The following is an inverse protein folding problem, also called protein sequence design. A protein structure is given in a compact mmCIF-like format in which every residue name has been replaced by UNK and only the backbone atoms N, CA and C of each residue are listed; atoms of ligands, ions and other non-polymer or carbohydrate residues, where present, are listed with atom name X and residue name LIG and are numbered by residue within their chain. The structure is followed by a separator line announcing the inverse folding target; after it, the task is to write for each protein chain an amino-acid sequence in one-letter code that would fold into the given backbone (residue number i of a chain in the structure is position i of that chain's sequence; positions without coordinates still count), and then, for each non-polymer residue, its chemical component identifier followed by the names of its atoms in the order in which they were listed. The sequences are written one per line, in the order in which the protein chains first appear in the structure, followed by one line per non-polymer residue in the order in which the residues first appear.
data_IF_680736551047
#
_entry.id   IF_680736551047
#
_cell.length_a   1.000
_cell.length_b   1.000
_cell.length_c   1.000
_cell.angle_alpha   90.00
_cell.angle_beta   90.00
_cell.angle_gamma   90.00
#
_symmetry.space_group_name_H-M   'P 1'
#
loop_
_entity.id
_entity.type
_entity.pdbx_description
1 polymer ?
#
# COMPACT_ATOMS: atom_id res chain seq x y z
N UNK A 1 -2.59 -0.42 -32.34
CA UNK A 1 -2.77 -0.48 -30.58
C UNK A 1 -3.27 -1.37 -30.03
N UNK A 2 -2.71 -2.38 -29.87
CA UNK A 2 -3.19 -3.96 -28.65
C UNK A 2 -3.18 -2.72 -27.52
N UNK A 3 -3.98 -3.24 -26.78
CA UNK A 3 -4.02 -2.41 -25.70
C UNK A 3 -3.65 -3.54 -24.92
N UNK A 4 -2.64 -2.58 -24.04
CA UNK A 4 -2.04 -3.68 -22.83
C UNK A 4 -2.98 -4.66 -21.61
N UNK A 5 -4.24 -4.10 -21.75
CA UNK A 5 -5.51 -4.73 -21.39
C UNK A 5 -5.55 -6.76 -21.36
N UNK A 6 -5.03 -6.55 -22.75
CA UNK A 6 -5.36 -8.10 -23.24
C UNK A 6 -4.21 -9.13 -23.74
N UNK A 7 -2.89 -8.53 -22.62
CA UNK A 7 -1.94 -9.19 -22.30
C UNK A 7 -1.51 -9.18 -21.10
N UNK A 8 -2.07 -8.03 -19.79
CA UNK A 8 -2.04 -8.39 -18.54
C UNK A 8 -3.23 -9.28 -17.93
N UNK A 9 -4.62 -8.49 -18.45
CA UNK A 9 -5.69 -9.12 -18.22
C UNK A 9 -5.35 -10.77 -18.37
N UNK A 10 -5.04 -11.26 -19.89
CA UNK A 10 -4.81 -12.60 -19.99
C UNK A 10 -3.80 -13.36 -18.92
N UNK A 11 -2.64 -12.43 -18.31
CA UNK A 11 -2.07 -12.83 -17.76
C UNK A 11 -2.61 -13.29 -16.14
N UNK A 12 -3.16 -12.28 -15.85
CA UNK A 12 -4.49 -12.51 -14.52
C UNK A 12 -5.66 -13.25 -14.63
N UNK A 13 -6.05 -13.50 -15.64
CA UNK A 13 -7.63 -14.24 -16.45
C UNK A 13 -6.76 -15.88 -16.69
N UNK A 14 -4.97 -16.04 -16.84
CA UNK A 14 -5.23 -17.68 -17.24
C UNK A 14 -4.37 -17.87 -15.72
N UNK A 15 -3.70 -17.08 -14.98
CA UNK A 15 -3.21 -17.20 -13.42
C UNK A 15 -3.68 -15.98 -12.86
N UNK A 16 -4.81 -16.30 -11.97
CA UNK A 16 -5.20 -15.23 -11.39
C UNK A 16 -3.81 -14.92 -10.47
N UNK A 17 -4.13 -13.51 -10.05
CA UNK A 17 -3.13 -13.21 -8.64
C UNK A 17 -3.59 -14.51 -7.82
N UNK A 18 -4.93 -15.17 -7.89
CA UNK A 18 -5.08 -16.37 -6.75
C UNK A 18 -4.07 -17.46 -7.36
N UNK A 19 -3.21 -17.50 -6.32
CA UNK A 19 -2.43 -19.01 -6.00
C UNK A 19 -2.26 -19.44 -4.62
N UNK A 20 -3.05 -20.14 -4.22
CA UNK A 20 -2.57 -20.75 -2.87
C UNK A 20 -1.85 -22.16 -3.47
N UNK A 21 -0.88 -21.92 -2.97
CA UNK A 21 -0.43 -23.84 -3.20
C UNK A 21 0.11 -23.83 -4.42
N UNK A 22 1.33 -23.53 -4.68
CA UNK A 22 2.31 -23.50 -6.05
C UNK A 22 2.97 -24.31 -5.74
N UNK A 23 3.06 -25.68 -6.81
CA UNK A 23 4.22 -26.13 -7.22
C UNK A 23 5.75 -25.39 -7.66
N UNK A 24 6.54 -25.76 -7.17
CA UNK A 24 7.95 -25.16 -7.67
C UNK A 24 7.96 -24.83 -9.52
N UNK A 25 7.39 -25.70 -10.34
CA UNK A 25 7.19 -25.17 -11.61
C UNK A 25 6.38 -24.08 -12.37
N UNK A 26 5.30 -23.89 -11.31
CA UNK A 26 4.41 -22.79 -11.03
C UNK A 26 5.30 -21.57 -10.72
N UNK A 27 5.98 -20.75 -9.46
CA UNK A 27 6.49 -20.13 -9.23
C UNK A 27 7.78 -19.73 -10.16
N UNK A 28 8.38 -20.18 -10.83
CA UNK A 28 9.26 -20.31 -12.00
C UNK A 28 8.69 -19.72 -12.79
N UNK A 29 7.48 -19.95 -13.63
CA UNK A 29 6.42 -19.40 -14.22
C UNK A 29 6.17 -17.84 -14.32
N UNK A 30 5.98 -18.03 -12.94
CA UNK A 30 5.41 -16.18 -11.87
C UNK A 30 6.93 -15.44 -12.13
N UNK A 31 7.83 -16.17 -12.06
CA UNK A 31 8.82 -15.26 -12.12
C UNK A 31 9.58 -14.87 -12.86
N UNK A 32 9.45 -15.61 -14.18
CA UNK A 32 9.78 -15.29 -15.99
C UNK A 32 8.82 -14.39 -16.53
N UNK A 33 7.80 -14.25 -15.97
CA UNK A 33 6.73 -13.37 -16.32
C UNK A 33 6.22 -11.89 -16.54
N UNK A 34 6.63 -11.66 -14.66
CA UNK A 34 6.74 -10.47 -14.05
C UNK A 34 8.38 -10.03 -14.46
N UNK A 35 9.35 -10.71 -14.78
CA UNK A 35 10.63 -10.88 -14.89
C UNK A 35 10.45 -10.10 -16.64
N UNK A 36 9.50 -10.64 -17.68
CA UNK A 36 9.46 -9.90 -19.13
C UNK A 36 8.80 -8.22 -18.50
N UNK A 37 8.36 -7.94 -17.51
CA UNK A 37 7.15 -7.00 -17.24
C UNK A 37 8.45 -5.83 -16.04
N UNK A 38 9.84 -5.92 -16.88
CA UNK A 38 10.97 -5.13 -15.68
C UNK A 38 10.55 -4.39 -16.04
N UNK A 39 10.33 -3.55 -17.47
CA UNK A 39 10.55 -1.85 -18.04
C UNK A 39 8.73 -1.19 -17.53
N UNK A 40 8.07 -2.02 -16.71
CA UNK A 40 6.82 -2.01 -16.75
C UNK A 40 6.82 -0.46 -15.51
N UNK A 41 6.02 1.04 -15.69
CA UNK A 41 6.14 1.92 -15.13
C UNK A 41 5.10 2.52 -14.46
N UNK A 42 4.06 1.82 -14.88
CA UNK A 42 2.36 2.26 -14.41
C UNK A 42 1.62 0.51 -14.45
N UNK A 43 1.04 0.38 -13.90
CA UNK A 43 0.37 -0.96 -13.27
C UNK A 43 -0.54 -0.04 -12.53
N UNK A 44 -2.08 -0.56 -12.98
CA UNK A 44 -3.30 0.24 -12.34
C UNK A 44 -4.42 -1.46 -12.56
N UNK A 45 -4.75 -2.14 -11.27
CA UNK A 45 -5.74 -3.01 -11.19
C UNK A 45 -6.75 -2.48 -10.66
N UNK A 46 -6.89 -1.58 -10.59
CA UNK A 46 -8.03 -0.91 -9.99
C UNK A 46 -9.57 -1.19 -10.04
N UNK A 47 -10.47 -1.40 -9.23
CA UNK A 47 -12.02 -1.71 -9.50
C UNK A 47 -12.04 -3.28 -10.21
N UNK A 48 -11.35 -4.43 -10.41
CA UNK A 48 -11.62 -5.48 -10.94
C UNK A 48 -12.23 -6.11 -9.97
N UNK A 49 -13.31 -6.19 -9.91
CA UNK A 49 -14.13 -7.12 -8.02
C UNK A 49 -14.08 -8.70 -8.25
N UNK A 50 -13.13 -9.14 -9.30
CA UNK A 50 -13.26 -10.51 -9.42
C UNK A 50 -11.34 -11.31 -8.90
N UNK A 51 -10.44 -10.02 -9.24
CA UNK A 51 -9.30 -10.12 -8.70
C UNK A 51 -9.37 -10.16 -7.17
N UNK A 52 -9.16 -11.90 -6.67
CA UNK A 52 -9.32 -12.08 -5.42
C UNK A 52 -7.67 -13.16 -4.94
N UNK A 53 -7.71 -13.51 -3.95
CA UNK A 53 -6.47 -14.20 -3.09
C UNK A 53 -5.30 -12.95 -2.66
N UNK A 54 -4.32 -13.78 -2.53
CA UNK A 54 -3.34 -13.08 -1.82
C UNK A 54 -2.28 -12.33 -3.20
N UNK A 55 -1.92 -10.74 -2.75
CA UNK A 55 -0.72 -10.12 -3.31
C UNK A 55 0.68 -10.90 -3.17
N UNK A 56 0.60 -11.28 -4.62
CA UNK A 56 1.85 -11.76 -5.25
C UNK A 56 3.25 -11.19 -5.26
N UNK A 57 3.83 -11.79 -4.24
CA UNK A 57 5.60 -11.26 -4.07
C UNK A 57 6.07 -10.84 -5.01
N UNK A 58 6.25 -11.83 -6.55
CA UNK A 58 6.70 -11.23 -7.72
C UNK A 58 6.48 -9.94 -8.42
N UNK A 59 5.13 -9.43 -7.56
CA UNK A 59 5.19 -7.86 -8.31
C UNK A 59 6.34 -7.22 -7.43
N UNK A 60 7.18 -7.23 -6.60
CA UNK A 60 8.22 -6.81 -6.11
C UNK A 60 9.52 -6.86 -7.45
N UNK A 61 9.46 -7.73 -8.37
CA UNK A 61 10.14 -7.40 -9.50
C UNK A 61 10.31 -6.71 -10.72
N UNK A 62 9.29 -5.96 -10.40
CA UNK A 62 9.20 -5.01 -11.51
C UNK A 62 9.22 -3.32 -10.48
N UNK A 63 11.06 -3.64 -10.41
CA UNK A 63 11.88 -2.34 -10.26
C UNK A 63 11.78 -0.77 -11.07
N UNK A 64 11.21 -1.05 -11.81
CA UNK A 64 10.94 0.36 -12.87
C UNK A 64 9.61 0.88 -12.28
N UNK A 65 8.84 0.52 -11.68
CA UNK A 65 7.16 0.59 -11.27
C UNK A 65 7.30 1.69 -10.75
N UNK A 66 6.35 3.12 -10.82
CA UNK A 66 6.47 4.37 -10.31
C UNK A 66 4.63 4.63 -9.57
N UNK A 67 4.11 3.77 -10.60
CA UNK A 67 2.62 3.91 -10.28
C UNK A 67 2.24 2.35 -10.10
N UNK A 68 1.43 2.15 -8.62
CA UNK A 68 1.03 0.55 -8.19
C UNK A 68 -0.35 1.45 -7.84
N UNK A 69 -1.50 0.71 -8.66
CA UNK A 69 -2.70 0.58 -7.33
C UNK A 69 -3.44 -0.55 -8.15
N UNK A 70 -3.68 -1.52 -6.69
CA UNK A 70 -4.67 -2.30 -6.13
C UNK A 70 -5.73 -2.18 -5.78
N UNK A 71 -6.15 -1.10 -6.07
CA UNK A 71 -7.15 -0.62 -5.11
C UNK A 71 -8.59 -1.50 -5.59
N UNK A 72 -9.99 -1.51 -4.63
CA UNK A 72 -11.37 -1.68 -5.26
C UNK A 72 -11.20 -3.52 -6.18
N UNK A 73 -10.56 -4.13 -5.25
CA UNK A 73 -10.43 -5.74 -5.45
C UNK A 73 -10.58 -6.34 -4.36
N UNK A 74 -10.80 -8.06 -4.36
CA UNK A 74 -11.01 -8.49 -3.51
C UNK A 74 -9.85 -9.58 -2.76
N UNK A 75 -8.44 -9.07 -3.11
CA UNK A 75 -7.13 -9.30 -2.58
C UNK A 75 -7.24 -9.48 -0.75
N UNK A 76 -7.32 -10.59 -0.40
CA UNK A 76 -6.80 -11.20 0.91
C UNK A 76 -5.45 -11.48 1.70
N UNK A 77 -5.21 -11.36 2.74
CA UNK A 77 -4.10 -11.98 3.30
C UNK A 77 -2.99 -10.41 3.46
N UNK A 78 -1.64 -10.98 3.83
CA UNK A 78 -0.50 -10.30 3.98
C UNK A 78 -0.08 -9.55 2.73
N UNK A 79 0.14 -7.86 3.05
CA UNK A 79 0.70 -7.51 2.03
C UNK A 79 2.43 -7.71 2.03
N UNK A 80 2.88 -8.33 0.72
CA UNK A 80 3.98 -8.87 0.48
C UNK A 80 5.09 -7.92 0.99
N UNK A 81 6.16 -8.27 1.38
CA UNK A 81 7.59 -7.37 1.85
C UNK A 81 8.11 -6.63 0.79
N UNK A 82 7.80 -7.84 -0.17
CA UNK A 82 8.60 -7.64 -1.40
C UNK A 82 8.69 -6.60 -2.35
N UNK A 83 7.24 -5.98 -1.90
CA UNK A 83 6.60 -4.51 -2.51
C UNK A 83 7.86 -3.60 -2.05
N UNK A 84 8.84 -3.62 -0.94
CA UNK A 84 9.72 -2.51 -0.87
C UNK A 84 10.81 -2.93 -1.30
N UNK A 85 10.43 -3.48 -2.39
CA UNK A 85 11.63 -3.38 -4.08
C UNK A 85 11.61 -2.65 -4.91
N UNK A 86 10.23 -2.01 -4.79
CA UNK A 86 9.61 -1.27 -5.73
C UNK A 86 10.70 0.32 -5.39
N UNK A 87 11.66 0.66 -5.30
CA UNK A 87 12.36 1.61 -4.96
C UNK A 87 11.96 3.29 -5.57
N UNK A 88 11.78 2.88 -6.61
CA UNK A 88 11.15 3.63 -7.80
C UNK A 88 9.63 4.53 -7.86
N UNK A 89 9.11 3.22 -6.45
CA UNK A 89 7.43 4.07 -6.71
C UNK A 89 7.55 5.11 -6.00
N UNK A 90 6.48 5.69 -6.80
CA UNK A 90 6.18 7.29 -6.35
C UNK A 90 4.31 7.35 -5.79
N UNK A 91 3.44 5.93 -6.28
CA UNK A 91 2.55 5.81 -5.90
C UNK A 91 2.03 4.54 -5.59
N UNK A 92 1.22 4.13 -4.24
CA UNK A 92 0.51 3.25 -3.97
C UNK A 92 -0.34 3.27 -3.42
N UNK A 93 -1.63 2.24 -3.80
CA UNK A 93 -2.94 2.74 -3.81
C UNK A 93 -3.49 1.03 -3.74
N UNK A 94 -3.59 0.87 -1.69
CA UNK A 94 -4.12 -0.66 -1.61
C UNK A 94 -5.65 -0.13 -0.87
N UNK A 95 -6.59 -0.84 -1.25
CA UNK A 95 -8.11 -1.12 -0.94
C UNK A 95 -8.13 -2.48 -1.42
N UNK A 96 -9.09 -2.86 0.00
CA UNK A 96 -9.94 -3.66 -0.43
C UNK A 96 -11.68 -3.45 -0.12
N UNK A 97 -12.21 -3.94 -1.07
CA UNK A 97 -13.97 -3.61 -0.52
C UNK A 97 -14.21 -4.32 0.95
N UNK A 98 -13.68 -5.24 0.92
CA UNK A 98 -14.17 -6.25 2.37
C UNK A 98 -13.10 -6.32 3.56
N UNK A 99 -13.67 -5.44 4.67
CA UNK A 99 -13.01 -4.94 6.22
C UNK A 99 -12.51 -6.24 6.28
N UNK A 100 -11.12 -6.08 6.70
CA UNK A 100 -9.99 -6.75 7.03
C UNK A 100 -9.37 -7.62 6.24
N UNK A 101 -9.42 -8.06 4.78
CA UNK A 101 -9.29 -8.80 4.05
C UNK A 101 -7.79 -8.70 4.21
N UNK A 102 -7.38 -7.37 3.76
CA UNK A 102 -5.81 -7.43 3.60
C UNK A 102 -5.24 -7.01 5.14
N UNK A 103 -3.94 -7.02 5.33
CA UNK A 103 -3.24 -7.01 6.43
C UNK A 103 -1.95 -6.62 6.01
N UNK A 104 -1.06 -5.74 7.00
CA UNK A 104 0.23 -5.97 7.17
C UNK A 104 0.92 -7.24 7.47
N UNK A 105 2.21 -7.81 6.72
CA UNK A 105 2.65 -9.16 7.67
C UNK A 105 3.54 -8.66 8.38
N UNK A 106 4.27 -9.72 9.44
CA UNK A 106 5.68 -9.40 10.20
C UNK A 106 6.19 -8.69 9.73
N UNK A 107 6.58 -8.83 8.11
CA UNK A 107 8.09 -7.98 7.27
C UNK A 107 8.14 -6.60 7.20
N UNK A 108 7.68 -6.20 8.48
CA UNK A 108 7.20 -4.59 8.75
C UNK A 108 7.87 -3.55 7.73
N UNK A 109 9.14 -4.05 7.62
CA UNK A 109 10.37 -2.87 7.22
C UNK A 109 10.26 -2.59 5.70
N UNK A 110 9.34 -3.26 5.15
CA UNK A 110 9.49 -3.27 3.16
C UNK A 110 9.20 -1.39 2.99
N UNK A 111 8.29 -0.81 3.85
CA UNK A 111 7.91 0.64 3.67
C UNK A 111 9.09 1.24 3.76
N UNK A 112 9.80 1.44 4.25
CA UNK A 112 11.17 2.13 4.70
C UNK A 112 11.82 2.49 3.55
N UNK A 113 11.90 1.12 2.79
CA UNK A 113 12.85 1.69 1.19
C UNK A 113 11.92 2.27 0.22
N UNK A 114 10.86 2.61 0.20
CA UNK A 114 9.64 3.69 -0.82
C UNK A 114 10.06 5.01 -0.45
N UNK A 115 11.41 5.19 -0.87
CA UNK A 115 11.92 6.90 -0.25
C UNK A 115 11.37 7.45 -1.81
N UNK A 116 10.96 7.31 -2.59
CA UNK A 116 10.59 7.95 -3.67
C UNK A 116 8.80 8.13 -3.37
N UNK A 117 7.92 7.43 -2.75
CA UNK A 117 6.91 7.46 -2.23
C UNK A 117 6.24 9.21 -2.06
N UNK A 118 5.33 9.40 -3.34
CA UNK A 118 4.61 10.72 -2.47
C UNK A 118 3.23 10.73 -2.09
N UNK A 119 2.30 9.22 -2.69
CA UNK A 119 1.08 9.61 -2.83
C UNK A 119 0.72 7.90 -2.08
N UNK A 120 0.70 7.76 -1.07
CA UNK A 120 0.40 6.33 -0.47
C UNK A 120 -1.19 6.34 0.29
N UNK A 121 -2.51 5.22 -0.14
CA UNK A 121 -3.39 5.07 0.24
C UNK A 121 -3.70 3.67 0.78
N UNK A 122 -3.80 3.62 2.03
CA UNK A 122 -4.59 1.93 2.62
C UNK A 122 -5.65 2.19 2.91
N UNK A 123 -6.66 1.85 2.12
CA UNK A 123 -8.26 1.87 2.49
C UNK A 123 -8.27 -0.09 3.03
N UNK A 124 -8.70 0.17 4.68
CA UNK A 124 -9.67 -1.02 4.98
C UNK A 124 -8.53 -1.97 5.33
N UNK A 125 -7.38 -1.68 6.03
CA UNK A 125 -6.50 -2.68 6.23
C UNK A 125 -6.38 -2.79 7.60
N UNK A 126 -6.82 -3.90 8.11
CA UNK A 126 -6.93 -4.18 9.59
C UNK A 126 -6.42 -4.02 10.54
N UNK A 127 -5.28 -4.64 10.62
CA UNK A 127 -4.32 -4.67 11.43
C UNK A 127 -3.58 -3.34 11.69
N UNK A 128 -3.56 -2.29 11.13
CA UNK A 128 -2.65 -0.76 10.85
C UNK A 128 -2.86 -0.03 12.15
N UNK A 129 -4.12 -0.19 12.76
CA UNK A 129 -3.69 0.01 14.42
C UNK A 129 -3.11 -0.15 15.11
N UNK A 130 -2.55 -1.54 14.84
CA UNK A 130 -1.88 -2.14 16.16
C UNK A 130 -0.08 -2.20 15.67
N UNK A 131 -0.22 -2.26 14.15
CA UNK A 131 1.15 -2.42 13.67
C UNK A 131 2.21 -1.07 13.78
N UNK A 132 2.49 -0.67 15.11
CA UNK A 132 3.55 0.60 15.45
C UNK A 132 4.37 0.79 14.88
N UNK A 133 5.27 -0.65 14.05
CA UNK A 133 6.31 -0.48 12.64
C UNK A 133 6.06 0.33 11.88
N UNK A 134 5.05 -0.27 11.29
CA UNK A 134 4.64 0.35 9.65
C UNK A 134 4.23 1.94 9.79
N UNK A 135 3.37 2.11 10.66
CA UNK A 135 3.53 3.70 11.35
C UNK A 135 4.88 4.51 11.31
N UNK A 136 5.67 3.94 12.19
CA UNK A 136 7.07 4.45 12.38
C UNK A 136 7.69 4.38 10.91
N UNK A 137 7.32 3.96 9.89
CA UNK A 137 8.05 3.48 8.42
C UNK A 137 7.40 4.79 7.71
N UNK A 138 5.95 4.78 7.77
CA UNK A 138 5.12 6.10 7.53
C UNK A 138 5.71 7.40 7.57
N UNK A 139 6.13 7.57 9.03
CA UNK A 139 6.12 8.79 9.58
C UNK A 139 7.57 9.26 9.19
N UNK A 140 8.34 8.39 8.28
CA UNK A 140 10.29 8.32 7.48
C UNK A 140 9.88 8.84 6.55
N UNK A 141 8.70 8.42 5.68
CA UNK A 141 8.79 8.76 4.22
C UNK A 141 9.12 10.76 3.53
N UNK A 142 10.17 10.45 2.74
CA UNK A 142 10.71 12.05 3.38
C UNK A 142 10.18 12.59 1.95
N UNK A 143 9.00 11.66 1.12
CA UNK A 143 8.25 12.87 0.03
C UNK A 143 7.19 12.74 0.31
N UNK A 144 6.19 12.23 0.94
CA UNK A 144 4.90 12.28 0.79
C UNK A 144 3.95 13.32 1.32
N UNK A 145 3.33 13.40 0.04
CA UNK A 145 2.16 14.65 -0.34
C UNK A 145 0.74 14.25 0.51
N UNK A 146 0.45 12.90 -0.52
CA UNK A 146 -0.94 12.10 -0.24
C UNK A 146 -0.84 11.09 0.98
N UNK A 147 -1.41 11.28 1.87
CA UNK A 147 -1.77 10.21 2.97
C UNK A 147 -3.01 9.83 3.18
N UNK A 148 -3.46 8.78 2.85
CA UNK A 148 -4.88 8.12 3.03
C UNK A 148 -4.94 7.10 3.70
N UNK A 149 -5.12 6.83 4.91
CA UNK A 149 -5.58 5.62 6.27
C UNK A 149 -7.09 5.55 6.24
N UNK A 150 -8.05 4.96 5.18
CA UNK A 150 -9.63 5.32 5.15
C UNK A 150 -10.08 3.90 5.87
N UNK A 151 -10.98 3.65 7.13
CA UNK A 151 -11.54 2.98 7.54
C UNK A 151 -10.39 1.48 8.25
N UNK A 152 -9.02 2.09 8.22
CA UNK A 152 -8.06 1.54 8.91
C UNK A 152 -8.45 1.01 10.71
N UNK A 153 -9.56 1.39 11.02
CA UNK A 153 -9.93 1.32 12.59
C UNK A 153 -8.69 2.12 13.56
N UNK A 154 -7.97 3.02 13.13
CA UNK A 154 -7.26 4.00 13.67
C UNK A 154 -8.01 4.80 14.84
N UNK A 155 -7.49 4.56 16.08
CA UNK A 155 -8.19 5.43 17.21
C UNK A 155 -7.14 6.16 18.53
N UNK A 156 -7.70 7.06 19.17
CA UNK A 156 -7.05 7.86 20.02
C UNK A 156 -5.92 6.79 20.47
N UNK A 157 -5.67 5.85 20.41
CA UNK A 157 -4.78 5.14 21.30
C UNK A 157 -3.44 4.96 19.77
N UNK A 158 -3.99 5.43 18.93
CA UNK A 158 -2.27 5.25 17.75
C UNK A 158 -2.29 6.81 17.73
N UNK A 159 -2.67 8.16 18.15
CA UNK A 159 -2.39 9.41 18.13
C UNK A 159 -1.52 9.06 19.16
N UNK A 160 -1.61 8.57 20.39
CA UNK A 160 -0.87 8.41 21.40
C UNK A 160 0.77 7.82 21.15
N UNK A 161 0.37 6.69 20.45
CA UNK A 161 1.74 6.46 20.38
C UNK A 161 2.39 6.75 19.19
N UNK A 162 2.05 7.70 18.67
CA UNK A 162 2.82 8.42 17.24
C UNK A 162 3.31 10.04 18.20
N UNK A 163 2.48 10.43 19.20
CA UNK A 163 3.34 11.46 19.46
C UNK A 163 3.86 12.66 19.57
N UNK A 164 5.16 11.64 19.70
CA UNK A 164 6.99 11.70 19.47
C UNK A 164 7.40 11.71 18.72
N UNK A 165 5.79 11.16 17.38
CA UNK A 165 7.21 10.90 16.44
C UNK A 165 7.33 12.14 15.60
N UNK A 166 8.52 12.44 14.95
CA UNK A 166 8.68 13.48 13.93
C UNK A 166 8.61 12.73 12.86
N UNK A 167 7.78 13.17 11.77
CA UNK A 167 7.20 13.36 10.60
C UNK A 167 8.17 13.90 9.37
N UNK A 168 9.11 13.36 8.78
CA UNK A 168 9.52 13.94 7.84
C UNK A 168 8.98 14.16 6.71
N UNK A 169 8.23 14.16 6.08
CA UNK A 169 6.90 15.25 5.52
C UNK A 169 6.36 16.08 5.75
N UNK A 170 6.81 16.48 6.88
CA UNK A 170 5.43 17.76 7.77
C UNK A 170 5.46 18.74 6.82
N UNK A 171 6.47 19.29 6.07
CA UNK A 171 6.37 20.29 4.96
C UNK A 171 5.84 20.26 3.89
N UNK A 172 5.94 18.65 3.69
CA UNK A 172 5.37 18.47 2.03
C UNK A 172 4.11 17.96 2.01
N UNK A 173 3.66 17.12 3.11
CA UNK A 173 2.08 16.98 2.69
C UNK A 173 1.14 17.96 2.43
N UNK A 174 0.25 17.39 1.63
CA UNK A 174 -0.96 18.28 1.23
C UNK A 174 -1.98 17.94 1.86
N UNK A 175 -2.29 16.74 1.54
CA UNK A 175 -3.54 16.07 1.90
C UNK A 175 -3.32 14.68 3.14
N UNK A 176 -3.95 14.96 3.44
CA UNK A 176 -4.15 14.16 5.00
C UNK A 176 -5.95 13.42 5.30
N UNK A 177 -5.97 12.04 4.46
CA UNK A 177 -7.74 11.17 4.61
C UNK A 177 -7.74 10.76 5.88
N UNK A 178 -8.06 10.69 7.08
CA UNK A 178 -8.61 9.93 8.01
C UNK A 178 -10.08 9.41 8.31
N UNK A 179 -10.44 9.80 6.94
CA UNK A 179 -12.14 9.04 7.01
C UNK A 179 -12.31 7.58 7.19
N UNK A 180 -13.47 7.48 8.01
CA UNK A 180 -13.88 5.74 8.37
C UNK A 180 -12.92 5.59 9.56
N UNK A 181 -12.22 5.96 10.21
CA UNK A 181 -11.93 5.65 11.52
C UNK A 181 -12.86 5.97 12.96
N UNK A 182 -12.03 5.66 14.02
CA UNK A 182 -12.63 5.67 15.55
C UNK A 182 -12.08 6.70 16.40
N UNK A 183 -11.51 7.61 15.68
CA UNK A 183 -11.07 8.80 16.38
C UNK A 183 -12.21 9.61 17.38
N UNK A 184 -12.45 9.53 18.59
CA UNK A 184 -13.64 9.98 19.36
C UNK A 184 -13.01 11.19 20.36
N UNK A 185 -11.38 11.47 20.61
CA UNK A 185 -10.62 12.45 21.44
C UNK A 185 -10.59 13.68 20.54
N UNK A 186 -10.59 15.17 21.04
CA UNK A 186 -10.27 16.08 20.61
C UNK A 186 -8.82 16.20 20.90
N UNK A 187 -8.14 15.35 21.10
CA UNK A 187 -6.50 15.37 21.05
C UNK A 187 -5.84 14.78 19.30
N UNK A 188 -7.16 14.40 18.76
CA UNK A 188 -6.55 14.53 17.03
C UNK A 188 -6.10 15.64 16.42
N UNK A 189 -6.19 16.90 16.97
CA UNK A 189 -6.08 18.37 16.43
C UNK A 189 -4.42 19.19 16.88
N UNK A 190 -4.27 18.41 17.73
CA UNK A 190 -2.81 19.05 18.55
C UNK A 190 -1.39 17.63 18.14
N UNK A 191 -2.64 16.40 17.25
CA UNK A 191 -1.50 15.54 16.85
C UNK A 191 -1.21 15.96 14.93
N UNK A 192 -2.31 16.71 14.68
CA UNK A 192 -2.74 16.78 13.36
C UNK A 192 -1.26 18.08 12.82
N UNK A 193 -1.40 18.95 14.05
CA UNK A 193 -0.40 19.69 13.76
C UNK A 193 1.38 19.41 13.77
N UNK A 194 0.76 18.32 14.54
CA UNK A 194 2.77 17.55 14.19
C UNK A 194 3.03 17.04 13.01
N UNK A 195 2.01 16.37 12.68
CA UNK A 195 2.05 15.61 11.51
C UNK A 195 2.14 16.39 10.16
N UNK A 196 1.31 17.73 10.32
CA UNK A 196 1.79 18.68 9.26
C UNK A 196 1.57 20.18 9.37
N UNK A 197 2.51 20.70 8.85
CA UNK A 197 2.60 22.24 8.84
C UNK A 197 1.41 22.88 8.47
N UNK A 198 1.40 21.92 7.06
CA UNK A 198 0.28 22.69 5.56
C UNK A 198 -1.08 22.55 6.11
N UNK A 199 -1.53 21.85 6.71
CA UNK A 199 -3.45 21.76 7.59
C UNK A 199 -3.57 22.61 8.53
N UNK A 200 -2.69 23.09 9.00
CA UNK A 200 -3.16 24.19 10.17
C UNK A 200 -4.24 25.27 9.36
N UNK A 201 -5.52 25.17 9.62
CA UNK A 201 -6.49 26.31 9.72
C UNK A 201 -6.47 27.00 10.86
#
# INVERSE_FOLDING_TARGET
MFSLFDTLGALFESFPLVVTGLSSDKESVLESRFGSLSNLKYLNLAGNNYLEGSIQPQLGNLSQLQHLDLSYNSFEGSIPSQLGNLSNLQKLYLANDVDGALKIGDGDHWLSNLISLTHLSFHSISNLNTSHGCLQMIAKLPKLRELSLIHCSLSDHFILSLRHTKFNFSSSLSLLDLSGNTFMSSMILPWLSNVTSNLAC
#
